data_IF_195915126473
#
_entry.id   IF_195915126473
#
_cell.length_a   1.000
_cell.length_b   1.000
_cell.length_c   1.000
_cell.angle_alpha   90.00
_cell.angle_beta   90.00
_cell.angle_gamma   90.00
#
_symmetry.space_group_name_H-M   'P 1'
#
loop_
_entity.id
_entity.type
_entity.pdbx_description
1 polymer ?
#
# COMPACT_ATOMS: atom_id res chain seq x y z
N UNK A 1 -19.02 -31.27 -4.19
CA UNK A 1 -18.13 -30.57 -2.79
C UNK A 1 -17.93 -29.16 -3.09
N UNK A 2 -19.05 -28.17 -3.20
CA UNK A 2 -18.60 -27.12 -3.51
C UNK A 2 -18.33 -26.29 -2.42
N UNK A 3 -16.97 -25.70 -2.42
CA UNK A 3 -16.46 -24.69 -1.35
C UNK A 3 -17.01 -23.51 -0.99
N UNK A 4 -17.81 -23.39 -0.47
CA UNK A 4 -18.65 -21.59 -0.27
C UNK A 4 -17.53 -20.82 0.73
N UNK A 5 -16.68 -20.33 0.34
CA UNK A 5 -15.62 -19.83 0.98
C UNK A 5 -15.94 -18.29 0.99
N UNK A 6 -16.65 -17.72 1.50
CA UNK A 6 -17.06 -16.77 1.74
C UNK A 6 -16.47 -15.63 2.54
N UNK A 7 -15.39 -15.11 1.84
CA UNK A 7 -14.11 -13.94 2.44
C UNK A 7 -15.07 -13.09 3.05
N UNK A 8 -15.50 -12.87 4.32
CA UNK A 8 -16.20 -12.62 5.51
C UNK A 8 -15.61 -10.86 5.63
N UNK A 9 -14.08 -11.02 5.90
CA UNK A 9 -13.30 -9.82 6.06
C UNK A 9 -11.98 -10.58 5.47
N UNK A 10 -11.04 -9.20 5.12
CA UNK A 10 -9.76 -9.11 4.88
C UNK A 10 -8.85 -8.40 5.55
N UNK A 11 -8.10 -8.99 6.30
CA UNK A 11 -6.30 -7.99 6.78
C UNK A 11 -5.37 -8.52 6.66
N UNK A 12 -4.98 -7.68 6.01
CA UNK A 12 -3.47 -7.84 5.22
C UNK A 12 -2.12 -6.37 5.41
N UNK A 13 -1.59 -6.78 6.92
CA UNK A 13 -0.29 -6.20 6.69
C UNK A 13 0.84 -6.07 5.47
N UNK A 14 1.36 -5.14 4.81
CA UNK A 14 1.73 -4.83 3.82
C UNK A 14 3.03 -4.08 4.26
N UNK A 15 3.75 -5.00 4.27
CA UNK A 15 5.69 -3.67 4.33
C UNK A 15 6.38 -4.98 2.88
N UNK A 16 7.15 -3.20 2.50
CA UNK A 16 8.15 -3.10 1.89
C UNK A 16 9.25 -2.20 1.62
N UNK A 17 10.41 -2.75 1.44
CA UNK A 17 11.98 -2.45 2.15
C UNK A 17 12.90 -2.80 0.44
N UNK A 18 13.32 -1.63 -0.08
CA UNK A 18 14.01 -1.63 -1.20
C UNK A 18 15.44 -0.73 -0.41
N UNK A 19 16.58 -1.16 -1.24
CA UNK A 19 17.80 -0.21 -0.62
C UNK A 19 18.10 0.51 -1.27
N UNK A 20 17.57 0.32 -2.85
CA UNK A 20 17.47 1.87 -3.97
C UNK A 20 16.18 1.86 -4.26
N UNK A 21 15.74 2.87 -4.00
CA UNK A 21 14.70 3.55 -4.85
C UNK A 21 14.09 3.21 -6.12
N UNK A 22 15.76 3.23 -6.97
CA UNK A 22 15.28 2.49 -8.22
C UNK A 22 14.53 0.89 -8.88
N UNK A 23 14.52 0.42 -7.40
CA UNK A 23 14.09 -0.96 -7.20
C UNK A 23 12.49 -0.69 -7.70
N UNK A 24 11.75 0.59 -7.16
CA UNK A 24 10.24 0.07 -6.97
C UNK A 24 9.73 1.20 -8.37
N UNK A 25 10.66 2.01 -9.11
CA UNK A 25 10.30 2.25 -10.42
C UNK A 25 9.73 0.92 -11.37
N UNK A 26 9.71 0.07 -10.84
CA UNK A 26 8.62 -1.31 -11.76
C UNK A 26 7.53 -1.45 -11.45
N UNK A 27 7.07 -1.11 -9.89
CA UNK A 27 5.25 -1.00 -9.08
C UNK A 27 4.98 0.60 -9.05
N UNK A 28 6.05 1.61 -9.42
CA UNK A 28 5.55 2.49 -9.55
C UNK A 28 5.31 3.39 -11.21
N UNK A 29 5.95 2.77 -11.80
CA UNK A 29 5.98 3.42 -13.28
C UNK A 29 6.20 4.50 -13.59
N UNK A 30 6.56 5.26 -12.29
CA UNK A 30 7.01 6.79 -12.56
C UNK A 30 8.68 6.61 -12.51
N UNK A 31 8.98 7.13 -13.04
CA UNK A 31 10.90 8.14 -12.96
C UNK A 31 11.03 8.79 -12.10
N UNK A 32 11.98 8.50 -11.02
CA UNK A 32 12.33 9.38 -10.09
C UNK A 32 13.44 9.28 -9.56
N UNK A 33 14.63 10.09 -9.06
CA UNK A 33 15.85 10.11 -8.99
C UNK A 33 16.27 9.06 -7.96
N UNK A 34 17.84 8.64 -8.07
CA UNK A 34 17.66 7.70 -6.59
C UNK A 34 17.68 8.59 -5.55
N UNK A 35 17.05 8.12 -4.52
CA UNK A 35 16.69 9.05 -3.48
C UNK A 35 17.45 8.41 -2.20
N UNK A 36 17.49 6.96 -2.45
CA UNK A 36 18.50 6.08 -1.46
C UNK A 36 17.54 5.20 -0.94
N UNK A 37 17.86 4.07 0.13
CA UNK A 37 16.37 3.32 0.87
C UNK A 37 14.98 3.88 0.78
N UNK A 38 14.77 3.06 0.74
CA UNK A 38 12.77 2.96 0.54
C UNK A 38 12.13 1.86 1.52
N UNK A 39 10.96 2.51 2.22
CA UNK A 39 10.30 1.59 3.42
C UNK A 39 8.91 2.16 2.81
N UNK A 40 7.82 1.10 2.52
CA UNK A 40 6.88 1.54 2.53
C UNK A 40 5.81 0.36 3.12
N UNK A 41 4.63 0.70 4.61
CA UNK A 41 4.08 0.17 5.02
C UNK A 41 2.96 0.61 4.94
N UNK A 42 1.67 -0.04 5.02
CA UNK A 42 -0.04 -0.16 4.92
C UNK A 42 -0.48 -1.58 5.48
N UNK A 43 -1.80 -1.02 5.66
CA UNK A 43 -2.52 -1.68 6.47
C UNK A 43 -3.68 -1.95 5.56
N UNK A 44 -4.01 -3.65 5.02
CA UNK A 44 -5.36 -3.52 3.95
C UNK A 44 -6.58 -4.06 4.98
N UNK A 45 -7.69 -3.55 4.75
CA UNK A 45 -8.69 -4.31 5.55
C UNK A 45 -9.68 -4.03 4.49
N UNK A 46 -10.57 -4.87 5.16
CA UNK A 46 -11.85 -4.64 4.01
C UNK A 46 -12.97 -6.21 4.18
N UNK A 47 -14.25 -5.89 3.37
CA UNK A 47 -14.97 -6.95 3.16
C UNK A 47 -15.73 -6.89 1.83
N UNK A 48 -16.71 -7.79 1.39
CA UNK A 48 -17.12 -7.28 0.24
C UNK A 48 -17.85 -6.18 -0.49
N UNK A 49 -18.41 -5.17 0.16
CA UNK A 49 -18.65 -4.12 0.13
C UNK A 49 -17.80 -2.86 0.61
N UNK A 50 -16.62 -3.44 1.30
CA UNK A 50 -15.72 -2.31 1.69
C UNK A 50 -14.24 -2.33 1.38
N UNK A 51 -13.10 -1.49 1.40
CA UNK A 51 -12.26 -1.73 1.11
C UNK A 51 -11.32 -0.48 1.64
N UNK A 52 -10.78 -0.82 3.03
CA UNK A 52 -9.79 0.49 3.30
C UNK A 52 -8.43 0.13 3.53
N UNK A 53 -7.04 1.39 3.22
CA UNK A 53 -6.04 0.86 3.25
C UNK A 53 -5.73 2.05 3.87
N UNK A 54 -4.99 1.73 4.96
CA UNK A 54 -4.88 2.62 6.22
C UNK A 54 -3.00 2.66 6.88
N UNK A 55 -3.14 3.50 7.98
CA UNK A 55 -1.50 2.86 8.40
C UNK A 55 -0.81 3.02 7.06
N UNK A 56 -1.01 3.83 6.39
CA UNK A 56 0.23 4.47 5.07
C UNK A 56 1.35 4.64 5.34
N UNK A 57 2.42 4.47 5.55
CA UNK A 57 3.39 5.16 5.90
C UNK A 57 4.28 4.61 4.68
N UNK A 58 5.42 6.00 4.09
CA UNK A 58 6.59 6.11 3.25
C UNK A 58 7.46 6.48 3.64
N UNK A 59 8.90 6.14 3.66
CA UNK A 59 9.89 6.38 4.15
C UNK A 59 11.19 6.18 2.82
N UNK A 60 11.45 7.52 2.56
CA UNK A 60 12.55 7.07 0.89
C UNK A 60 13.94 8.33 1.65
N UNK A 61 14.62 7.76 1.41
CA UNK A 61 16.51 7.87 1.95
C UNK A 61 16.29 7.83 2.99
N UNK A 62 17.75 8.94 3.05
CA UNK A 62 18.31 9.15 4.52
C UNK A 62 18.02 10.39 5.62
N UNK A 63 17.80 9.69 6.76
CA UNK A 63 17.87 11.04 7.60
C UNK A 63 18.92 11.88 7.55
N UNK A 64 20.34 11.32 7.15
CA UNK A 64 21.37 12.70 7.35
C UNK A 64 21.85 13.61 5.78
N UNK A 65 20.78 13.31 5.41
CA UNK A 65 20.98 13.95 3.91
C UNK A 65 19.66 14.55 3.16
N UNK A 66 18.72 13.71 3.01
CA UNK A 66 17.07 14.07 2.50
C UNK A 66 16.15 12.77 3.02
N UNK A 67 15.77 13.38 4.05
CA UNK A 67 14.34 12.09 3.98
C UNK A 67 13.14 13.02 3.48
N UNK A 68 12.36 11.85 2.62
CA UNK A 68 11.06 12.05 2.46
C UNK A 68 9.83 11.13 2.90
N UNK A 69 9.56 11.55 3.71
CA UNK A 69 7.96 11.27 4.79
C UNK A 69 6.84 11.30 4.60
N UNK A 70 5.63 10.34 3.86
CA UNK A 70 4.08 10.55 3.71
C UNK A 70 3.87 9.27 4.34
N UNK A 71 2.69 9.85 5.17
CA UNK A 71 1.89 9.46 5.92
C UNK A 71 0.40 9.43 5.65
N UNK A 72 -0.19 8.44 5.25
CA UNK A 72 -1.84 8.21 4.55
C UNK A 72 -2.69 7.45 4.91
N UNK A 73 -3.75 7.74 4.77
CA UNK A 73 -4.70 6.89 4.29
C UNK A 73 -5.86 6.51 3.22
N UNK A 74 -6.59 5.85 2.58
CA UNK A 74 -7.45 5.74 1.54
C UNK A 74 -8.32 4.48 2.20
N UNK A 75 -9.44 5.20 1.67
CA UNK A 75 -11.13 4.85 1.34
C UNK A 75 -11.79 4.47 0.22
N UNK A 76 -11.99 3.08 -0.05
CA UNK A 76 -12.85 3.24 -1.11
C UNK A 76 -14.25 2.52 -0.87
N UNK A 77 -15.01 2.84 -1.03
CA UNK A 77 -16.36 2.31 -0.78
C UNK A 77 -17.21 1.52 -2.31
N UNK A 78 -17.63 0.39 -2.37
CA UNK A 78 -17.77 0.23 -3.84
C UNK A 78 -19.70 0.29 -3.25
N UNK A 79 -20.06 0.64 -4.08
CA UNK A 79 -21.49 0.97 -4.50
C UNK A 79 -22.37 0.30 -5.60
N UNK A 80 -22.62 -0.87 -5.09
CA UNK A 80 -23.25 -2.09 -5.96
C UNK A 80 -24.55 -1.50 -6.48
N UNK A 81 -24.28 -0.72 -7.98
CA UNK A 81 -25.89 -0.29 -8.33
C UNK A 81 -26.74 -2.36 -9.04
N UNK A 82 -27.58 -1.84 -8.31
CA UNK A 82 -28.57 -3.14 -9.12
C UNK A 82 -29.07 -2.29 -10.06
N UNK A 83 -28.92 -2.79 -10.96
CA UNK A 83 -30.10 -2.08 -12.10
C UNK A 83 -31.25 -3.08 -12.44
#
# INVERSE_FOLDING_TARGET
>A
MDWHGNISQIALDLALKAKHSSELTSFLEIEHPEIGPVAITASLKGSSEKIMLEDIGLKAGNKDVYLIQADGRISLILILRSN
#
